data_IF_707848658306
#
_entry.id   IF_707848658306
#
_cell.length_a   1.000
_cell.length_b   1.000
_cell.length_c   1.000
_cell.angle_alpha   90.00
_cell.angle_beta   90.00
_cell.angle_gamma   90.00
#
_symmetry.space_group_name_H-M   'P 1'
#
loop_
_entity.id
_entity.type
_entity.pdbx_description
1 polymer ?
#
# COMPACT_ATOMS: atom_id res chain seq x y z
N UNK A 1 -8.66 -18.83 22.74
CA UNK A 1 -8.56 -17.78 22.81
C UNK A 1 -8.80 -17.13 21.66
N UNK A 2 -8.90 -16.98 21.38
CA UNK A 2 -9.04 -16.74 20.20
C UNK A 2 -9.92 -17.09 18.87
N UNK A 3 -10.69 -17.53 19.62
CA UNK A 3 -11.74 -17.94 18.60
C UNK A 3 -12.55 -16.66 17.93
N UNK A 4 -12.49 -16.09 18.50
CA UNK A 4 -13.05 -14.65 18.12
C UNK A 4 -12.29 -13.82 17.31
N UNK A 5 -11.03 -13.70 17.00
CA UNK A 5 -10.26 -14.07 16.02
C UNK A 5 -10.11 -14.71 14.80
N UNK A 6 -10.83 -15.50 14.93
CA UNK A 6 -11.01 -16.37 13.54
C UNK A 6 -12.38 -16.31 13.07
N UNK A 7 -13.52 -14.81 13.32
CA UNK A 7 -14.39 -14.97 12.73
C UNK A 7 -14.55 -14.58 11.56
N UNK A 8 -14.93 -15.42 11.00
CA UNK A 8 -14.24 -14.72 8.85
C UNK A 8 -15.03 -13.61 8.93
N UNK A 9 -14.53 -12.57 8.35
CA UNK A 9 -14.84 -11.11 8.13
C UNK A 9 -15.38 -11.37 6.48
N UNK A 10 -16.34 -11.61 6.36
CA UNK A 10 -16.82 -12.07 5.01
C UNK A 10 -16.42 -10.18 4.27
N UNK A 11 -16.15 -10.68 2.80
CA UNK A 11 -15.68 -9.67 2.20
C UNK A 11 -16.82 -8.32 2.37
N UNK A 12 -16.25 -7.35 2.23
CA UNK A 12 -17.20 -6.16 2.54
C UNK A 12 -17.73 -5.88 1.37
N UNK A 13 -19.03 -5.34 1.24
CA UNK A 13 -19.60 -4.47 0.24
C UNK A 13 -20.57 -3.43 0.24
N UNK A 14 -20.40 -2.90 -0.55
CA UNK A 14 -21.36 -1.94 -0.81
C UNK A 14 -22.49 -2.37 -2.39
N UNK A 15 -23.48 -2.43 -1.60
CA UNK A 15 -24.77 -2.92 -2.74
C UNK A 15 -24.09 -4.62 -3.20
N UNK A 16 -23.75 -4.93 -4.13
CA UNK A 16 -23.52 -6.26 -4.90
C UNK A 16 -21.76 -5.99 -5.25
N UNK A 17 -20.57 -4.60 -4.84
CA UNK A 17 -19.44 -4.40 -5.00
C UNK A 17 -18.71 -4.81 -4.21
N UNK A 18 -17.38 -5.25 -4.09
CA UNK A 18 -16.30 -5.13 -3.05
C UNK A 18 -16.36 -3.17 -3.16
N UNK A 19 -16.11 -3.65 -1.10
CA UNK A 19 -15.68 -2.40 -0.72
C UNK A 19 -14.18 -1.98 -0.69
N UNK A 20 -13.05 -1.09 -1.01
CA UNK A 20 -11.82 -0.68 -0.77
C UNK A 20 -11.55 -1.48 0.28
N UNK A 21 -10.11 -2.37 0.26
CA UNK A 21 -9.97 -3.35 1.40
C UNK A 21 -8.21 -2.54 1.92
N UNK A 22 -8.20 -2.37 3.19
CA UNK A 22 -7.08 -2.24 3.96
C UNK A 22 -6.52 -3.00 3.79
N UNK A 23 -5.31 -3.59 2.90
CA UNK A 23 -4.22 -5.31 3.09
C UNK A 23 -3.19 -5.20 2.64
N UNK A 24 -2.64 -4.01 3.12
CA UNK A 24 -0.87 -3.82 3.07
C UNK A 24 -0.72 -2.41 3.72
N UNK A 25 0.54 -2.68 4.57
CA UNK A 25 0.95 -1.48 5.03
C UNK A 25 2.84 -1.66 5.08
N UNK A 26 2.89 -0.31 4.12
CA UNK A 26 4.38 -0.06 3.59
C UNK A 26 4.96 0.67 4.36
N UNK A 27 6.64 -0.37 4.33
CA UNK A 27 7.65 0.61 5.37
C UNK A 27 8.78 1.10 4.54
N UNK A 28 9.07 1.95 4.19
CA UNK A 28 10.07 2.54 3.84
C UNK A 28 11.53 2.00 5.05
N UNK A 29 12.61 2.04 4.21
CA UNK A 29 13.69 1.66 5.13
C UNK A 29 15.08 2.21 4.56
N UNK A 30 15.75 2.06 4.86
CA UNK A 30 17.34 2.95 4.67
C UNK A 30 18.15 1.65 4.20
N UNK A 31 18.16 0.45 4.97
CA UNK A 31 18.76 -0.17 4.47
C UNK A 31 17.88 -1.68 4.48
N UNK A 32 18.12 -2.10 3.19
CA UNK A 32 16.84 -2.98 3.03
C UNK A 32 17.24 -4.74 3.48
N UNK A 33 18.81 -4.69 3.34
CA UNK A 33 19.17 -6.25 3.91
C UNK A 33 18.83 -5.95 5.53
N UNK A 34 19.16 -5.00 6.40
CA UNK A 34 19.17 -4.84 7.89
C UNK A 34 17.60 -4.80 8.31
N UNK A 35 16.82 -4.41 7.52
CA UNK A 35 15.63 -4.61 7.73
C UNK A 35 14.74 -5.92 7.65
N UNK A 36 15.34 -6.30 6.61
CA UNK A 36 14.88 -7.98 6.39
C UNK A 36 15.36 -8.93 8.16
N UNK A 37 16.49 -8.74 7.76
CA UNK A 37 17.13 -9.16 9.03
C UNK A 37 16.14 -9.04 10.21
N UNK A 38 15.83 -7.89 10.47
CA UNK A 38 15.25 -7.73 11.99
C UNK A 38 13.59 -8.34 11.80
N UNK A 39 13.31 -7.92 10.92
CA UNK A 39 11.66 -8.84 10.73
C UNK A 39 11.58 -10.61 10.34
N UNK A 40 12.65 -10.68 9.98
CA UNK A 40 13.04 -12.23 9.60
C UNK A 40 13.05 -12.96 11.09
N UNK A 41 13.68 -12.20 12.33
CA UNK A 41 13.41 -12.25 13.47
C UNK A 41 12.30 -12.73 14.15
N UNK A 42 11.36 -12.02 13.57
CA UNK A 42 10.15 -11.84 14.35
C UNK A 42 9.10 -12.91 13.50
N UNK A 43 9.81 -14.06 12.51
CA UNK A 43 9.26 -14.89 11.92
C UNK A 43 8.75 -14.96 10.64
N UNK A 44 8.63 -13.30 10.29
CA UNK A 44 8.25 -13.29 9.15
C UNK A 44 8.79 -13.47 7.76
N UNK A 45 8.27 -14.28 6.77
CA UNK A 45 8.69 -14.83 5.40
C UNK A 45 8.94 -14.04 4.19
N UNK A 46 9.65 -13.76 3.43
CA UNK A 46 9.64 -12.70 2.60
C UNK A 46 9.94 -13.30 1.45
N UNK A 47 9.42 -12.94 0.45
CA UNK A 47 9.41 -13.68 -0.93
C UNK A 47 10.94 -13.28 -1.09
N UNK A 48 10.98 -12.60 -2.90
CA UNK A 48 12.40 -11.91 -3.81
C UNK A 48 12.11 -10.65 -3.50
N UNK A 49 13.44 -9.84 -2.98
CA UNK A 49 13.51 -8.63 -3.61
C UNK A 49 13.45 -8.49 -5.13
N UNK A 50 12.25 -7.55 -5.45
CA UNK A 50 12.03 -7.04 -6.56
C UNK A 50 12.59 -5.58 -7.14
N UNK A 51 13.09 -5.82 -8.49
CA UNK A 51 13.60 -3.90 -8.76
C UNK A 51 14.55 -3.63 -8.07
N UNK A 52 14.44 -2.57 -7.63
CA UNK A 52 15.67 -1.39 -7.00
C UNK A 52 15.55 -1.99 -5.23
N UNK A 53 14.39 -2.56 -4.64
CA UNK A 53 14.88 -2.92 -3.57
C UNK A 53 13.40 -2.66 -2.37
N UNK A 54 12.01 -3.87 -3.63
CA UNK A 54 11.13 -3.67 -3.02
C UNK A 54 11.41 -5.59 -2.55
N UNK A 55 10.10 -5.52 -1.29
CA UNK A 55 9.90 -7.11 -0.94
C UNK A 55 8.72 -7.45 -0.12
N UNK A 56 7.88 -8.12 0.02
CA UNK A 56 6.65 -8.76 0.40
C UNK A 56 6.65 -9.58 1.51
N UNK A 57 6.06 -9.66 2.52
CA UNK A 57 5.92 -10.61 3.42
C UNK A 57 4.27 -10.86 3.47
N UNK A 58 3.45 -12.32 2.94
CA UNK A 58 2.57 -12.20 3.54
C UNK A 58 2.13 -12.81 4.61
N UNK A 59 0.86 -12.15 5.10
CA UNK A 59 0.91 -12.36 6.59
C UNK A 59 -0.34 -13.41 6.36
N UNK A 60 -0.93 -13.68 7.60
CA UNK A 60 -2.59 -14.53 7.69
C UNK A 60 -3.30 -13.27 7.40
N UNK A 61 -4.26 -13.67 6.83
CA UNK A 61 -5.65 -13.21 6.45
C UNK A 61 -5.71 -12.20 5.03
N UNK A 62 -4.89 -12.54 4.54
CA UNK A 62 -4.37 -11.78 3.09
C UNK A 62 -4.00 -10.42 3.60
N UNK A 63 -3.17 -10.49 4.43
CA UNK A 63 -2.54 -8.69 4.80
C UNK A 63 -0.95 -9.36 4.35
N UNK A 64 -0.43 -7.96 4.13
CA UNK A 64 0.74 -7.85 3.45
C UNK A 64 1.38 -6.80 4.00
N UNK A 65 2.82 -7.18 4.34
CA UNK A 65 3.90 -6.36 4.76
C UNK A 65 4.85 -5.89 3.47
N UNK A 66 5.21 -4.37 3.08
CA UNK A 66 5.94 -4.22 1.85
C UNK A 66 6.99 -3.78 2.53
N UNK A 67 8.13 -4.09 2.45
CA UNK A 67 9.29 -2.76 2.51
C UNK A 67 9.89 -2.45 1.31
N UNK A 68 10.50 -1.36 1.13
CA UNK A 68 10.88 -0.70 0.18
C UNK A 68 11.88 0.14 0.22
N UNK A 69 12.88 0.14 0.02
CA UNK A 69 14.13 0.74 -0.05
C UNK A 69 13.88 2.25 -0.22
N UNK A 70 14.18 3.27 0.19
CA UNK A 70 14.33 4.71 0.27
C UNK A 70 14.77 5.08 -1.01
N UNK A 71 15.63 4.50 -2.28
CA UNK A 71 16.04 4.34 -3.39
C UNK A 71 15.06 4.21 -4.54
N UNK A 72 14.55 3.11 -4.19
CA UNK A 72 13.41 2.39 -4.85
C UNK A 72 11.79 3.01 -4.94
N UNK A 73 11.64 3.91 -3.86
CA UNK A 73 10.52 5.02 -3.41
C UNK A 73 10.90 6.01 -4.53
N UNK A 74 12.14 6.14 -4.66
CA UNK A 74 12.16 7.05 -5.31
C UNK A 74 12.33 7.16 -7.12
N UNK A 75 12.44 6.06 -7.42
CA UNK A 75 12.75 5.77 -8.28
C UNK A 75 11.04 5.29 -9.00
N UNK A 76 10.21 4.54 -7.96
CA UNK A 76 8.99 4.27 -8.71
C UNK A 76 7.71 5.81 -8.48
N UNK A 77 7.96 6.25 -8.14
CA UNK A 77 7.06 7.59 -7.63
C UNK A 77 7.59 8.65 -8.77
N UNK A 78 7.74 8.25 -9.77
CA UNK A 78 7.96 9.20 -10.86
C UNK A 78 8.94 10.21 -11.09
N UNK A 79 9.95 9.63 -10.91
CA UNK A 79 11.58 10.24 -11.13
C UNK A 79 11.88 11.06 -10.20
N UNK A 80 11.44 11.69 -10.17
CA UNK A 80 11.90 13.44 -9.42
C UNK A 80 11.63 13.43 -7.76
N UNK A 81 10.79 12.02 -7.47
CA UNK A 81 10.09 12.41 -6.00
C UNK A 81 11.33 11.69 -5.36
N UNK A 82 12.06 12.31 -4.07
CA UNK A 82 12.65 11.97 -3.71
C UNK A 82 11.68 11.65 -2.17
N UNK A 83 12.31 10.82 -1.73
CA UNK A 83 11.78 10.52 -0.35
C UNK A 83 12.16 11.41 0.70
N UNK A 84 10.72 11.52 1.56
CA UNK A 84 10.80 12.74 2.12
C UNK A 84 10.92 11.98 3.65
N UNK A 85 11.72 12.61 4.68
CA UNK A 85 11.16 11.87 5.94
C UNK A 85 10.23 12.63 6.73
N UNK A 86 9.34 14.03 6.25
CA UNK A 86 8.73 14.40 6.58
C UNK A 86 7.25 13.67 6.24
N UNK A 87 7.22 13.07 5.46
CA UNK A 87 6.28 12.13 4.42
C UNK A 87 5.89 10.82 5.29
N UNK A 88 7.11 10.59 6.32
CA UNK A 88 6.67 9.45 7.11
C UNK A 88 7.20 8.17 6.38
N UNK A 89 7.23 6.80 7.32
CA UNK A 89 8.24 5.78 6.33
C UNK A 89 6.54 4.62 6.66
N UNK A 90 5.71 4.88 7.14
CA UNK A 90 4.94 3.76 6.92
C UNK A 90 4.01 4.59 6.65
N UNK A 91 3.25 3.75 5.24
CA UNK A 91 2.01 4.06 4.40
C UNK A 91 0.74 2.70 4.30
N UNK A 92 -0.25 2.77 4.23
CA UNK A 92 -1.51 1.74 4.30
C UNK A 92 -1.60 1.72 2.84
N UNK A 93 -2.28 0.49 2.41
CA UNK A 93 -2.75 0.35 1.17
C UNK A 93 -3.96 -0.32 0.89
N UNK A 94 -4.69 0.11 -0.02
CA UNK A 94 -6.08 -0.10 0.27
C UNK A 94 -6.15 -0.34 -1.13
N UNK A 95 -6.88 -2.01 -1.66
CA UNK A 95 -6.65 -2.67 -2.76
C UNK A 95 -8.12 -1.94 -2.99
N UNK A 96 -8.48 -1.60 -4.64
CA UNK A 96 -9.90 -1.72 -5.02
C UNK A 96 -10.38 -2.22 -5.63
N UNK A 97 -11.72 -2.77 -6.31
CA UNK A 97 -11.97 -3.94 -6.83
C UNK A 97 -11.78 -3.78 -8.53
N UNK A 98 -11.30 -2.37 -9.22
CA UNK A 98 -11.20 -2.49 -10.38
C UNK A 98 -10.30 -0.96 -10.45
N UNK A 99 -9.49 -0.61 -11.48
CA UNK A 99 -8.58 0.75 -11.68
C UNK A 99 -9.96 1.55 -11.87
N UNK A 100 -11.20 1.19 -12.57
CA UNK A 100 -12.18 2.53 -12.63
C UNK A 100 -12.66 2.76 -10.85
N UNK A 101 -12.50 1.80 -9.86
CA UNK A 101 -12.83 2.38 -8.21
C UNK A 101 -11.75 2.93 -7.85
N UNK A 102 -10.72 2.99 -8.34
CA UNK A 102 -9.13 3.89 -7.92
C UNK A 102 -9.50 5.23 -8.01
N UNK A 103 -10.07 5.61 -9.20
CA UNK A 103 -10.35 6.68 -9.83
C UNK A 103 -11.47 7.30 -8.84
N UNK A 104 -12.85 6.73 -8.67
CA UNK A 104 -13.63 6.87 -8.06
C UNK A 104 -13.60 7.28 -6.60
N UNK A 105 -12.73 6.61 -6.09
CA UNK A 105 -12.76 6.91 -4.62
C UNK A 105 -11.97 7.92 -4.57
N UNK A 106 -10.37 7.99 -5.47
CA UNK A 106 -9.94 9.53 -5.44
C UNK A 106 -10.74 10.64 -5.48
N UNK A 107 -11.76 10.48 -6.61
CA UNK A 107 -12.35 11.71 -6.82
C UNK A 107 -13.25 12.17 -5.54
N UNK A 108 -13.60 10.91 -4.79
CA UNK A 108 -14.35 11.01 -3.65
C UNK A 108 -13.75 11.50 -3.06
N UNK A 109 -12.69 11.34 -2.53
CA UNK A 109 -11.91 11.66 -1.54
C UNK A 109 -11.54 13.55 -1.83
N UNK A 110 -10.91 13.60 -2.95
CA UNK A 110 -10.40 14.78 -2.79
C UNK A 110 -11.76 15.95 -2.97
N UNK A 111 -12.79 15.38 -3.60
CA UNK A 111 -14.25 15.91 -3.41
C UNK A 111 -14.78 16.43 -1.75
N UNK A 112 -14.50 15.16 -0.98
CA UNK A 112 -14.51 15.70 0.49
C UNK A 112 -13.87 16.56 0.92
N UNK A 113 -12.90 17.52 0.85
CA UNK A 113 -11.67 17.86 1.02
C UNK A 113 -10.34 17.55 1.81
N UNK A 114 -10.05 15.99 1.14
CA UNK A 114 -8.91 15.64 1.55
C UNK A 114 -7.78 15.56 0.43
N UNK A 115 -6.24 15.78 1.10
CA UNK A 115 -5.57 15.99 0.19
C UNK A 115 -5.12 14.78 -0.90
N UNK A 116 -5.43 15.11 -1.96
CA UNK A 116 -5.02 14.28 -3.62
C UNK A 116 -3.14 14.27 -3.56
N UNK A 117 -2.22 13.39 -2.89
CA UNK A 117 -0.82 13.73 -3.72
C UNK A 117 -0.81 12.98 -5.01
N UNK A 118 -0.83 12.01 -5.30
CA UNK A 118 -0.35 11.50 -6.34
C UNK A 118 -1.94 11.32 -7.30
N UNK A 119 -2.25 11.37 -8.15
CA UNK A 119 -3.28 11.08 -9.20
C UNK A 119 -2.96 10.25 -9.67
N UNK A 120 -4.52 8.90 -9.46
CA UNK A 120 -4.25 7.99 -10.40
C UNK A 120 -3.22 8.14 -12.03
N UNK A 121 -2.71 6.94 -12.01
CA UNK A 121 -1.83 6.76 -12.93
C UNK A 121 -1.56 5.45 -13.12
N UNK A 122 -1.55 4.79 -14.29
CA UNK A 122 -1.03 3.62 -14.61
C UNK A 122 0.58 3.47 -14.19
N UNK A 123 0.37 2.51 -12.98
CA UNK A 123 2.13 2.39 -12.76
C UNK A 123 2.84 1.16 -13.80
N UNK A 124 4.19 1.56 -13.81
CA UNK A 124 5.19 0.53 -14.78
C UNK A 124 4.83 -0.91 -13.72
N UNK A 125 4.57 -1.15 -12.61
CA UNK A 125 4.47 -2.10 -11.99
C UNK A 125 3.32 -3.04 -12.31
N UNK A 126 2.47 -2.60 -12.81
CA UNK A 126 1.13 -3.13 -13.23
C UNK A 126 -0.19 -2.48 -12.82
N UNK A 127 0.02 -1.71 -12.11
CA UNK A 127 -1.16 -1.17 -11.75
C UNK A 127 -2.05 0.19 -11.39
N UNK A 128 -3.16 0.38 -11.27
CA UNK A 128 -3.50 1.73 -11.44
C UNK A 128 -3.62 2.01 -9.83
N UNK A 129 -2.73 3.33 -10.10
CA UNK A 129 -2.82 3.65 -8.50
C UNK A 129 -2.99 5.01 -8.11
N UNK A 130 -2.78 5.54 -7.24
CA UNK A 130 -3.25 6.72 -6.55
C UNK A 130 -2.76 7.14 -5.11
N UNK A 131 -2.47 8.03 -4.16
CA UNK A 131 -1.90 8.18 -2.96
C UNK A 131 -2.74 9.91 -2.80
N UNK A 132 -3.78 9.07 -1.62
CA UNK A 132 -4.20 10.83 -0.47
C UNK A 132 -3.37 10.68 0.39
N UNK A 133 -3.97 11.85 1.51
CA UNK A 133 -3.68 11.78 2.67
C UNK A 133 -5.02 11.70 3.30
N UNK A 134 -4.38 11.34 4.61
CA UNK A 134 -5.65 11.09 5.97
C UNK A 134 -5.44 12.74 6.37
N UNK A 135 -6.45 12.67 7.33
CA UNK A 135 -6.61 14.20 7.76
C UNK A 135 -5.41 14.94 8.60
N UNK A 136 -4.49 13.39 9.26
CA UNK A 136 -3.37 14.12 9.77
C UNK A 136 -2.15 13.84 8.66
N UNK A 137 -2.10 13.91 7.30
CA UNK A 137 -1.21 13.54 6.45
C UNK A 137 -0.47 12.42 6.38
N UNK A 138 -1.26 11.01 6.88
CA UNK A 138 -0.60 9.80 6.56
C UNK A 138 -1.06 9.35 5.12
N UNK A 139 0.09 8.76 4.36
CA UNK A 139 -0.05 8.39 2.90
C UNK A 139 -0.93 7.13 3.05
N UNK A 140 -2.05 7.76 2.18
CA UNK A 140 -2.52 6.02 1.91
C UNK A 140 -2.70 6.13 -0.04
N UNK A 141 -2.40 5.06 -0.02
CA UNK A 141 -2.62 4.36 -1.15
C UNK A 141 -3.55 3.79 -1.87
N UNK A 142 -3.82 3.91 -2.98
CA UNK A 142 -5.18 2.82 -3.84
C UNK A 142 -4.57 2.33 -4.76
N UNK A 143 -4.83 1.02 -5.01
CA UNK A 143 -4.51 0.79 -6.29
C UNK A 143 -5.31 -0.88 -6.31
N UNK A 144 -5.36 -0.80 -7.73
CA UNK A 144 -5.86 -2.06 -8.09
C UNK A 144 -4.94 -2.66 -9.39
N UNK A 145 -5.11 -4.11 -9.46
CA UNK A 145 -4.61 -4.93 -11.08
C UNK A 145 -5.00 -4.01 -12.50
N UNK A 146 -4.05 -3.98 -13.20
CA UNK A 146 -4.06 -3.25 -14.42
C UNK A 146 -4.75 -4.76 -15.70
N UNK A 147 -4.81 -6.18 -14.73
CA UNK A 147 -5.49 -6.99 -15.96
C UNK A 147 -3.69 -8.08 -15.73
#
# INVERSE_FOLDING_TARGET
MSDSFKTTVSPRTYGDRMAPQLNAIGVVVSDLTAALGFYRRLGLEFGEIVGGGHVEAALPGGFRLLLDSEDNIAQDVGGDRRWDATAGRIGLAVECASPAEVDAVFDDLVAAGYHGETKPFDAVWGQRYATVHDPDGNAVDLYASLG
#
